data_IF_816806036980
#
_entry.id   IF_816806036980
#
_cell.length_a   1.000
_cell.length_b   1.000
_cell.length_c   1.000
_cell.angle_alpha   90.00
_cell.angle_beta   90.00
_cell.angle_gamma   90.00
#
_symmetry.space_group_name_H-M   'P 1'
#
loop_
_entity.id
_entity.type
_entity.pdbx_description
1 polymer ?
#
# COMPACT_ATOMS: atom_id res chain seq x y z
N UNK A 1 38.73 0.53 37.38
CA UNK A 1 37.53 0.49 36.32
C UNK A 1 37.15 1.77 36.43
N UNK A 2 36.85 2.73 35.26
CA UNK A 2 36.89 4.39 35.27
C UNK A 2 35.38 4.74 35.54
N UNK A 3 34.86 5.22 36.17
CA UNK A 3 33.67 5.63 36.43
C UNK A 3 32.81 5.68 34.95
N UNK A 4 33.24 6.39 34.16
CA UNK A 4 32.65 6.84 32.53
C UNK A 4 32.60 4.91 32.03
N UNK A 5 33.56 4.05 32.28
CA UNK A 5 34.01 2.73 31.73
C UNK A 5 32.40 1.95 32.14
N UNK A 6 32.05 2.04 33.67
CA UNK A 6 30.97 1.22 34.17
C UNK A 6 29.92 1.90 33.99
N UNK A 7 29.48 3.55 33.73
CA UNK A 7 28.57 3.96 33.03
C UNK A 7 28.17 3.44 31.23
N UNK A 8 28.79 3.66 30.51
CA UNK A 8 28.57 3.16 29.26
C UNK A 8 28.66 1.86 29.18
N UNK A 9 29.23 0.89 30.19
CA UNK A 9 28.99 -0.26 30.01
C UNK A 9 27.46 -1.08 30.65
N UNK A 10 27.14 -0.25 31.57
CA UNK A 10 25.66 -0.59 32.35
C UNK A 10 24.99 0.05 31.11
N UNK A 11 25.01 1.07 30.28
CA UNK A 11 24.14 1.53 29.47
C UNK A 11 23.98 0.47 28.18
N UNK A 12 25.21 -0.25 27.56
CA UNK A 12 25.40 -1.11 27.06
C UNK A 12 24.51 -2.34 27.21
N UNK A 13 24.49 -3.11 28.57
CA UNK A 13 23.83 -4.05 29.13
C UNK A 13 22.20 -3.51 29.24
N UNK A 14 21.76 -2.56 29.41
CA UNK A 14 20.17 -2.09 29.32
C UNK A 14 19.80 -2.03 27.98
N UNK A 15 20.61 -2.10 27.07
CA UNK A 15 20.08 -2.06 25.96
C UNK A 15 20.28 -3.56 25.27
N UNK A 16 20.65 -4.14 26.03
CA UNK A 16 21.12 -5.61 25.66
C UNK A 16 19.80 -6.60 26.50
N UNK A 17 19.18 -5.92 27.55
CA UNK A 17 18.43 -6.56 28.26
C UNK A 17 16.84 -6.02 27.38
N UNK A 18 16.98 -5.09 26.65
CA UNK A 18 16.06 -4.22 25.62
C UNK A 18 15.65 -4.83 24.45
N UNK A 19 16.96 -6.24 24.45
CA UNK A 19 16.97 -7.04 23.13
C UNK A 19 17.41 -6.61 21.74
N UNK A 20 17.77 -4.77 22.11
CA UNK A 20 18.14 -3.84 21.37
C UNK A 20 19.91 -3.89 20.82
N UNK A 21 19.87 -5.24 20.16
CA UNK A 21 21.07 -6.15 20.09
C UNK A 21 22.18 -4.94 19.56
N UNK A 22 21.63 -3.99 18.18
CA UNK A 22 22.21 -3.39 17.03
C UNK A 22 22.69 -2.30 17.86
N UNK A 23 22.23 -1.68 18.58
CA UNK A 23 22.95 -0.31 19.52
C UNK A 23 23.46 -1.00 20.33
N UNK A 24 23.70 -1.59 21.35
CA UNK A 24 24.12 -2.64 22.32
C UNK A 24 26.37 -3.01 21.59
N UNK A 25 25.64 -3.43 20.15
CA UNK A 25 26.67 -4.16 19.89
C UNK A 25 27.90 -2.99 19.37
N UNK A 26 26.85 -1.50 19.15
CA UNK A 26 27.62 -0.35 18.52
C UNK A 26 28.45 0.38 20.05
N UNK A 27 27.73 0.50 20.80
CA UNK A 27 28.20 0.86 22.20
C UNK A 27 29.55 0.09 22.53
N UNK A 28 29.46 -1.13 22.62
CA UNK A 28 30.02 -2.06 23.11
C UNK A 28 31.46 -2.48 21.98
N UNK A 29 31.61 -2.09 20.88
CA UNK A 29 32.61 -1.93 20.05
C UNK A 29 33.42 -0.17 20.19
N UNK A 30 32.55 0.57 20.88
CA UNK A 30 33.48 2.15 21.01
C UNK A 30 34.23 1.73 22.31
N UNK A 31 33.60 1.12 23.08
CA UNK A 31 34.37 0.62 24.26
C UNK A 31 35.41 -0.70 24.38
N UNK A 32 35.55 -1.01 23.31
CA UNK A 32 36.34 -2.13 23.11
C UNK A 32 37.74 -1.72 21.99
N UNK A 33 37.47 -0.42 21.73
CA UNK A 33 38.53 0.28 21.13
C UNK A 33 39.16 1.39 22.24
N UNK A 34 38.71 1.83 23.08
CA UNK A 34 39.71 2.25 24.67
C UNK A 34 40.20 1.59 25.39
N UNK A 35 39.38 0.05 25.52
CA UNK A 35 39.66 -0.87 26.86
C UNK A 35 39.58 -2.45 25.58
N UNK A 36 40.73 -2.52 24.75
CA UNK A 36 40.75 -3.70 24.28
C UNK A 36 40.72 -4.86 25.02
N UNK A 37 41.85 -4.88 26.16
CA UNK A 37 42.02 -5.88 27.09
C UNK A 37 40.93 -6.76 28.04
N UNK A 38 39.79 -5.63 27.87
CA UNK A 38 38.64 -6.18 28.94
C UNK A 38 37.80 -7.18 28.17
N UNK A 39 38.06 -8.57 29.00
CA UNK A 39 37.45 -9.77 28.69
C UNK A 39 35.66 -9.48 28.79
N UNK A 40 35.35 -8.48 29.86
CA UNK A 40 33.69 -8.34 30.15
C UNK A 40 33.23 -7.75 28.95
N UNK A 41 33.61 -6.87 28.14
CA UNK A 41 33.42 -5.88 26.77
C UNK A 41 32.67 -7.10 26.10
N UNK A 42 34.64 -8.15 25.70
CA UNK A 42 34.62 -8.92 24.81
C UNK A 42 33.23 -9.87 24.79
N UNK A 43 33.18 -10.42 25.90
CA UNK A 43 31.99 -10.99 25.75
C UNK A 43 30.56 -10.71 25.55
N UNK A 44 30.65 -9.57 25.85
CA UNK A 44 29.46 -9.17 25.79
C UNK A 44 29.06 -9.18 24.01
N UNK A 45 30.19 -8.32 24.21
CA UNK A 45 29.85 -8.18 22.15
C UNK A 45 29.46 -9.66 21.53
N UNK A 46 30.84 -10.61 22.02
CA UNK A 46 29.63 -11.68 21.16
C UNK A 46 28.66 -12.38 21.44
N UNK A 47 28.08 -12.10 22.35
CA UNK A 47 26.93 -12.14 22.88
C UNK A 47 25.58 -11.46 21.91
N UNK A 48 26.30 -10.17 21.62
CA UNK A 48 24.95 -9.21 21.00
C UNK A 48 25.19 -10.20 19.45
N UNK A 49 26.38 -10.38 18.95
CA UNK A 49 26.48 -10.53 17.68
C UNK A 49 26.28 -12.32 17.12
N UNK A 50 25.38 -13.05 18.38
CA UNK A 50 25.39 -14.22 18.26
C UNK A 50 23.59 -14.25 18.28
N UNK A 51 23.28 -13.15 19.58
CA UNK A 51 21.71 -12.97 19.18
C UNK A 51 21.24 -12.07 17.44
N UNK A 52 22.12 -11.03 17.37
CA UNK A 52 21.63 -10.64 15.83
C UNK A 52 21.95 -11.59 14.67
N UNK A 53 22.68 -12.37 14.97
CA UNK A 53 22.47 -13.62 13.70
C UNK A 53 21.17 -14.63 13.77
N UNK A 54 21.03 -15.15 15.05
CA UNK A 54 19.98 -15.78 15.25
C UNK A 54 18.42 -14.88 15.04
N UNK A 55 18.38 -13.60 15.31
CA UNK A 55 16.93 -13.00 14.67
C UNK A 55 17.06 -13.16 12.85
N UNK A 56 18.41 -12.56 12.69
CA UNK A 56 18.40 -12.39 11.45
C UNK A 56 18.15 -14.05 10.58
N UNK A 57 18.52 -15.18 10.84
CA UNK A 57 18.30 -15.98 11.17
C UNK A 57 17.03 -16.78 11.40
N UNK A 58 15.87 -16.42 12.32
CA UNK A 58 14.76 -16.34 12.28
C UNK A 58 13.80 -15.78 11.29
N UNK A 59 14.49 -14.55 10.65
CA UNK A 59 13.26 -13.52 9.91
C UNK A 59 13.59 -14.24 8.55
N UNK A 60 14.94 -14.55 7.65
CA UNK A 60 14.72 -15.31 7.24
C UNK A 60 14.20 -16.96 6.98
N UNK A 61 13.86 -17.37 8.02
CA UNK A 61 13.31 -18.70 8.21
C UNK A 61 11.50 -18.87 7.95
N UNK A 62 11.39 -17.27 8.75
CA UNK A 62 9.91 -17.05 8.69
C UNK A 62 9.42 -16.39 7.25
N UNK A 63 10.47 -15.78 6.35
CA UNK A 63 10.17 -15.36 5.17
C UNK A 63 10.02 -16.50 3.85
N UNK A 64 11.06 -17.34 4.03
CA UNK A 64 10.63 -18.89 3.80
C UNK A 64 9.97 -19.61 3.89
N UNK A 65 9.71 -19.75 4.96
CA UNK A 65 8.16 -20.37 5.54
C UNK A 65 6.71 -19.59 5.17
N UNK A 66 6.47 -18.59 4.88
CA UNK A 66 5.38 -18.02 4.76
C UNK A 66 5.46 -18.08 3.00
N UNK A 67 6.56 -18.29 2.32
CA UNK A 67 6.85 -18.71 0.86
C UNK A 67 5.98 -19.82 0.48
N UNK A 68 6.45 -20.76 0.88
CA UNK A 68 6.14 -22.08 1.15
C UNK A 68 4.92 -22.24 1.38
N UNK A 69 3.97 -21.73 2.20
CA UNK A 69 2.58 -21.56 3.00
C UNK A 69 2.16 -21.11 2.05
N UNK A 70 2.07 -19.62 1.13
CA UNK A 70 1.86 -19.05 0.69
C UNK A 70 1.58 -19.98 -1.11
N UNK A 71 2.01 -20.92 -1.10
CA UNK A 71 2.42 -20.97 -2.36
C UNK A 71 1.20 -22.18 -2.65
N UNK A 72 1.19 -23.00 -1.76
CA UNK A 72 0.19 -24.22 -2.67
C UNK A 72 -1.38 -23.21 -2.01
N UNK A 73 -1.33 -22.05 -1.25
CA UNK A 73 -2.82 -21.50 -1.35
C UNK A 73 -3.22 -20.55 -2.20
N UNK A 74 -2.17 -19.96 -2.92
CA UNK A 74 -2.44 -19.39 -4.15
C UNK A 74 -2.75 -20.27 -4.97
N UNK A 75 -2.34 -21.59 -5.66
CA UNK A 75 -2.61 -22.21 -6.66
C UNK A 75 -4.29 -22.65 -5.84
N UNK A 76 -4.64 -23.07 -4.86
CA UNK A 76 -5.25 -23.50 -4.62
C UNK A 76 -6.63 -22.28 -5.18
N UNK A 77 -6.30 -21.42 -3.95
CA UNK A 77 -7.29 -19.59 -4.67
C UNK A 77 -7.30 -19.91 -6.41
N UNK A 78 -6.73 -19.86 -6.97
CA UNK A 78 -6.59 -20.05 -8.47
C UNK A 78 -7.37 -21.30 -9.18
N UNK A 79 -7.13 -22.01 -8.61
CA UNK A 79 -7.87 -23.80 -8.91
C UNK A 79 -9.32 -22.86 -8.71
N UNK A 80 -9.67 -23.16 -7.51
CA UNK A 80 -10.94 -22.90 -7.07
C UNK A 80 -11.99 -21.71 -8.17
N UNK A 81 -10.93 -20.28 -8.83
CA UNK A 81 -11.61 -19.51 -9.87
C UNK A 81 -11.96 -20.17 -10.86
N UNK A 82 -10.62 -21.15 -11.14
CA UNK A 82 -11.21 -22.04 -12.84
C UNK A 82 -12.70 -22.48 -12.33
N UNK A 83 -12.98 -23.11 -10.94
CA UNK A 83 -13.95 -24.33 -10.71
C UNK A 83 -15.05 -23.28 -10.42
N UNK A 84 -15.51 -22.48 -10.52
CA UNK A 84 -17.02 -21.83 -10.62
C UNK A 84 -17.50 -21.60 -9.23
N UNK A 85 -16.43 -22.28 -8.19
CA UNK A 85 -16.43 -22.03 -6.85
C UNK A 85 -16.19 -20.73 -6.08
N UNK A 86 -16.88 -19.77 -6.58
CA UNK A 86 -16.43 -18.57 -5.73
C UNK A 86 -16.40 -17.97 -4.77
N UNK A 87 -17.77 -18.60 -3.88
CA UNK A 87 -18.07 -18.66 -2.45
C UNK A 87 -16.50 -19.48 -1.16
N UNK A 88 -15.92 -20.37 -2.07
CA UNK A 88 -15.10 -20.72 -1.52
C UNK A 88 -13.79 -19.88 -1.65
N UNK A 89 -13.46 -19.95 -2.80
CA UNK A 89 -12.86 -18.71 -3.22
C UNK A 89 -12.54 -17.54 -2.23
N UNK A 90 -13.44 -17.43 -1.86
CA UNK A 90 -13.93 -15.78 -1.49
C UNK A 90 -13.49 -16.19 0.25
N UNK A 91 -13.87 -17.10 0.58
CA UNK A 91 -13.83 -17.83 2.18
C UNK A 91 -12.40 -18.38 2.14
N UNK A 92 -11.59 -18.85 1.37
CA UNK A 92 -9.64 -18.35 1.36
C UNK A 92 -9.37 -17.20 1.59
N UNK A 93 -9.74 -16.53 0.62
CA UNK A 93 -9.13 -15.10 0.04
C UNK A 93 -9.26 -14.12 1.54
N UNK A 94 -10.56 -14.48 2.60
CA UNK A 94 -10.88 -13.86 3.70
C UNK A 94 -9.32 -14.48 4.25
N UNK A 95 -9.34 -15.52 5.06
CA UNK A 95 -8.58 -16.48 5.56
C UNK A 95 -6.85 -15.64 5.39
N UNK A 96 -6.67 -15.88 3.92
CA UNK A 96 -5.20 -15.31 3.44
C UNK A 96 -5.34 -13.79 4.29
N UNK A 97 -6.21 -12.66 3.55
CA UNK A 97 -5.97 -11.06 4.13
C UNK A 97 -5.71 -11.33 5.84
N UNK A 98 -6.67 -12.10 6.17
CA UNK A 98 -6.60 -12.14 8.21
C UNK A 98 -5.29 -12.37 8.40
N UNK A 99 -4.09 -13.54 7.55
CA UNK A 99 -2.62 -13.55 8.38
C UNK A 99 -1.72 -12.85 7.54
N UNK A 100 -1.94 -12.46 6.13
CA UNK A 100 -1.30 -11.75 4.90
C UNK A 100 -2.05 -10.17 4.26
N UNK A 101 -1.93 -9.37 4.71
CA UNK A 101 -2.57 -8.23 3.86
C UNK A 101 -1.91 -7.77 2.27
N UNK A 102 -2.11 -8.82 1.64
CA UNK A 102 -1.68 -9.08 -0.24
C UNK A 102 -2.28 -7.99 -0.82
N UNK A 103 -1.76 -6.41 -1.20
CA UNK A 103 -2.47 -6.30 -2.07
C UNK A 103 -3.24 -7.01 -3.22
N UNK A 104 -2.86 -7.79 -4.20
CA UNK A 104 -3.17 -9.03 -5.22
C UNK A 104 -4.91 -9.85 -4.19
N UNK A 105 -4.70 -9.75 -3.07
CA UNK A 105 -5.72 -10.70 -2.66
C UNK A 105 -6.63 -9.13 -2.32
N UNK A 106 -6.64 -8.16 -2.17
CA UNK A 106 -7.59 -7.25 -1.73
C UNK A 106 -8.52 -6.68 -3.53
N UNK A 107 -7.41 -6.82 -4.58
CA UNK A 107 -8.03 -6.45 -5.43
C UNK A 107 -8.86 -7.85 -6.44
N UNK A 108 -8.52 -9.12 -5.72
CA UNK A 108 -9.70 -10.22 -5.98
C UNK A 108 -10.46 -10.25 -5.36
N UNK A 109 -10.95 -9.29 -3.98
CA UNK A 109 -12.14 -9.60 -3.84
C UNK A 109 -12.97 -8.06 -3.92
N UNK A 110 -12.14 -7.43 -4.68
CA UNK A 110 -12.75 -5.98 -4.94
C UNK A 110 -13.50 -6.48 -6.62
N UNK A 111 -12.89 -7.92 -7.03
CA UNK A 111 -13.01 -8.44 -8.23
C UNK A 111 -14.44 -8.95 -8.45
N UNK A 112 -14.58 -10.09 -7.24
CA UNK A 112 -15.59 -10.81 -6.87
C UNK A 112 -16.64 -10.43 -6.31
N UNK A 113 -16.13 -8.98 -5.77
CA UNK A 113 -18.10 -8.27 -4.94
C UNK A 113 -18.40 -7.29 -6.27
N UNK A 114 -17.32 -7.19 -6.79
CA UNK A 114 -18.10 -6.31 -8.40
C UNK A 114 -19.04 -7.49 -9.26
N UNK A 115 -18.63 -8.65 -9.05
CA UNK A 115 -19.45 -9.40 -10.16
C UNK A 115 -21.02 -9.82 -9.51
N UNK A 116 -20.48 -10.20 -8.38
CA UNK A 116 -21.41 -10.82 -7.70
C UNK A 116 -22.55 -10.47 -7.10
N UNK A 117 -22.30 -9.06 -6.67
CA UNK A 117 -23.53 -8.16 -5.62
C UNK A 117 -23.88 -7.09 -5.61
N UNK A 118 -22.69 -6.25 -5.11
CA UNK A 118 -22.66 -4.99 -4.75
C UNK A 118 -21.34 -4.13 -5.26
N UNK A 119 -21.36 -3.96 -6.00
CA UNK A 119 -20.69 -2.72 -6.93
C UNK A 119 -19.47 -1.55 -5.72
N UNK A 120 -20.63 -1.24 -4.42
CA UNK A 120 -20.03 -0.12 -3.75
C UNK A 120 -19.01 -1.03 -2.50
N UNK A 121 -19.43 -2.33 -2.18
CA UNK A 121 -18.29 -2.63 -1.79
C UNK A 121 -17.14 -2.96 -2.57
N UNK A 122 -16.86 -3.32 -3.39
CA UNK A 122 -15.81 -3.03 -4.21
C UNK A 122 -14.93 -2.34 -4.58
N UNK A 123 -15.31 -0.95 -4.14
CA UNK A 123 -14.59 0.32 -3.88
C UNK A 123 -14.14 0.58 -2.86
N UNK A 124 -14.49 -0.20 -1.59
CA UNK A 124 -13.62 0.17 0.16
C UNK A 124 -12.45 -0.87 -0.40
N UNK A 125 -12.54 -1.73 -0.75
CA UNK A 125 -11.10 -2.63 -1.08
C UNK A 125 -10.48 -2.13 -1.73
N UNK A 126 -10.64 -1.15 -3.11
CA UNK A 126 -9.90 -0.26 -3.92
C UNK A 126 -9.15 0.58 -3.02
N UNK A 127 -9.68 1.06 -1.74
CA UNK A 127 -9.43 2.55 -1.76
C UNK A 127 -8.41 1.95 -0.47
N UNK A 128 -8.81 0.70 0.28
CA UNK A 128 -7.12 -0.04 0.92
C UNK A 128 -6.51 -0.46 0.25
N UNK A 129 -6.38 -0.74 -1.01
CA UNK A 129 -5.08 -1.10 -1.98
C UNK A 129 -4.74 0.48 -1.86
N UNK A 130 -4.56 1.55 -2.23
CA UNK A 130 -4.76 2.89 -2.18
C UNK A 130 -3.84 3.39 -0.67
N UNK A 131 -4.47 2.91 0.30
CA UNK A 131 -3.91 3.01 1.81
C UNK A 131 -2.46 2.56 1.67
N UNK A 132 -2.34 1.19 1.08
CA UNK A 132 -1.52 0.60 1.17
C UNK A 132 -0.32 0.92 0.22
N UNK A 133 -0.61 1.18 -1.20
CA UNK A 133 0.10 1.54 -2.16
C UNK A 133 -0.59 2.81 -3.28
N UNK A 134 -0.18 4.04 -2.56
CA UNK A 134 -1.00 5.12 -2.93
C UNK A 134 -0.77 5.07 -4.60
N UNK A 135 0.89 4.58 -5.28
CA UNK A 135 0.86 4.82 -6.71
C UNK A 135 0.56 3.59 -7.49
N UNK A 136 -0.45 2.97 -6.58
CA UNK A 136 -1.11 1.69 -7.83
C UNK A 136 -2.05 1.89 -8.87
N UNK A 137 -1.69 2.32 -10.14
CA UNK A 137 -2.34 2.62 -11.02
C UNK A 137 -3.70 1.59 -11.55
N UNK A 138 -3.53 0.23 -11.17
CA UNK A 138 -5.12 -0.36 -11.29
C UNK A 138 -5.75 -0.08 -10.29
N UNK A 139 -5.36 0.31 -9.36
CA UNK A 139 -6.49 0.81 -8.37
C UNK A 139 -6.90 2.37 -8.24
N UNK A 140 -5.73 3.32 -8.85
CA UNK A 140 -5.96 4.76 -9.56
C UNK A 140 -7.47 4.66 -10.24
N UNK A 141 -7.27 3.65 -11.46
CA UNK A 141 -8.19 3.57 -12.74
C UNK A 141 -9.32 3.28 -12.10
N UNK A 142 -9.58 2.34 -11.21
CA UNK A 142 -10.64 1.90 -11.22
C UNK A 142 -11.70 2.68 -10.17
N UNK A 143 -10.98 3.95 -9.37
CA UNK A 143 -11.53 4.67 -8.80
C UNK A 143 -11.93 6.43 -9.67
N UNK A 144 -10.70 6.28 -10.64
CA UNK A 144 -11.43 7.27 -11.53
C UNK A 144 -12.81 7.11 -12.25
N UNK A 145 -12.90 5.98 -12.94
CA UNK A 145 -13.43 5.11 -13.60
C UNK A 145 -14.91 5.11 -12.57
N UNK A 146 -15.09 4.75 -11.49
CA UNK A 146 -15.68 4.96 -10.25
C UNK A 146 -16.41 6.84 -9.97
N UNK A 147 -15.72 7.68 -9.79
CA UNK A 147 -15.99 8.55 -9.75
C UNK A 147 -16.55 9.30 -11.07
N UNK A 148 -16.03 8.83 -12.32
CA UNK A 148 -17.17 9.46 -13.75
C UNK A 148 -18.96 8.60 -13.63
N UNK A 149 -18.39 7.58 -13.08
CA UNK A 149 -20.03 6.63 -13.13
C UNK A 149 -20.70 7.40 -11.92
N UNK A 150 -20.18 8.28 -11.01
CA UNK A 150 -21.06 9.09 -9.57
C UNK A 150 -21.25 10.75 -10.38
N UNK A 151 -20.62 10.47 -11.69
CA UNK A 151 -21.04 12.02 -12.00
C UNK A 151 -19.82 13.10 -11.17
N UNK A 152 -19.06 12.74 -10.52
CA UNK A 152 -17.67 13.42 -10.22
C UNK A 152 -16.88 13.42 -10.75
N UNK A 153 -17.00 14.09 -11.70
CA UNK A 153 -15.85 14.26 -12.76
C UNK A 153 -14.72 15.19 -12.75
N UNK A 154 -15.20 16.20 -11.93
CA UNK A 154 -13.70 17.25 -10.87
C UNK A 154 -12.73 15.76 -10.33
N UNK A 155 -13.58 14.97 -9.44
CA UNK A 155 -12.71 14.44 -9.27
C UNK A 155 -11.74 13.10 -9.70
N UNK A 156 -12.73 12.42 -10.31
CA UNK A 156 -12.55 11.76 -11.51
C UNK A 156 -11.14 12.26 -12.74
N UNK A 157 -11.13 13.79 -12.95
CA UNK A 157 -9.96 14.24 -13.10
C UNK A 157 -8.72 14.52 -12.92
N UNK A 158 -8.73 14.34 -11.21
CA UNK A 158 -7.07 14.58 -10.65
C UNK A 158 -6.86 13.62 -9.98
N UNK A 159 -7.41 12.50 -10.41
CA UNK A 159 -6.86 10.78 -10.03
C UNK A 159 -6.46 11.07 -11.73
N UNK A 160 -7.25 10.56 -12.79
CA UNK A 160 -6.38 10.35 -14.12
C UNK A 160 -5.02 11.28 -14.75
N UNK A 161 -5.46 12.50 -13.64
CA UNK A 161 -3.81 13.32 -14.17
C UNK A 161 -3.03 12.71 -12.89
N UNK A 162 -3.57 12.02 -11.55
CA UNK A 162 -1.85 11.70 -11.13
C UNK A 162 -1.69 10.57 -11.39
N UNK A 163 -2.30 9.71 -12.27
CA UNK A 163 -1.91 8.34 -12.71
C UNK A 163 -1.14 9.23 -14.38
N UNK A 164 -1.05 9.56 -14.63
CA UNK A 164 -0.44 10.50 -16.38
C UNK A 164 0.46 10.83 -15.32
N UNK A 165 1.03 11.63 -14.42
CA UNK A 165 2.50 11.41 -13.84
C UNK A 165 3.07 10.46 -13.63
N UNK A 166 2.53 8.98 -13.19
CA UNK A 166 3.26 8.08 -12.88
C UNK A 166 3.39 7.43 -14.28
N UNK A 167 2.42 7.10 -14.89
CA UNK A 167 2.55 6.79 -16.45
C UNK A 167 2.13 7.71 -17.48
N UNK A 168 3.56 8.86 -18.36
CA UNK A 168 3.18 9.23 -19.16
C UNK A 168 2.55 8.95 -20.64
N UNK A 169 2.88 7.63 -21.22
CA UNK A 169 2.43 6.62 -22.35
C UNK A 169 1.10 5.94 -22.18
N UNK A 170 -0.09 5.93 -21.07
CA UNK A 170 -0.58 5.31 -20.95
C UNK A 170 -1.86 5.87 -21.86
N UNK A 171 -2.07 5.22 -22.79
CA UNK A 171 -2.85 5.89 -24.10
C UNK A 171 -4.36 5.80 -23.56
N UNK A 172 -4.83 5.07 -22.79
CA UNK A 172 -5.81 4.83 -21.97
C UNK A 172 -6.14 6.02 -21.22
N UNK A 173 -5.44 6.34 -19.96
CA UNK A 173 -5.38 7.66 -19.66
C UNK A 173 -5.92 8.70 -20.39
N UNK A 174 -5.31 9.37 -21.49
CA UNK A 174 -5.13 10.02 -22.33
C UNK A 174 -6.43 10.33 -22.83
N UNK A 175 -7.04 9.11 -23.55
CA UNK A 175 -8.43 9.02 -23.80
C UNK A 175 -9.80 9.29 -22.66
N UNK A 176 -9.57 9.35 -21.27
CA UNK A 176 -10.60 9.08 -20.20
C UNK A 176 -10.60 11.05 -19.89
N UNK A 177 -8.89 11.27 -20.03
CA UNK A 177 -8.80 12.75 -19.76
C UNK A 177 -9.25 13.99 -20.66
N UNK A 178 -9.17 13.39 -22.08
CA UNK A 178 -10.12 13.91 -23.43
C UNK A 178 -11.72 13.68 -22.93
N UNK A 179 -12.23 12.50 -22.56
CA UNK A 179 -13.38 12.52 -22.33
C UNK A 179 -14.14 12.93 -21.13
N UNK A 180 -13.34 13.41 -20.56
CA UNK A 180 -13.85 14.01 -19.12
C UNK A 180 -13.91 15.51 -19.57
N UNK A 181 -13.03 15.91 -20.55
CA UNK A 181 -12.90 17.30 -20.47
C UNK A 181 -13.58 17.64 -21.57
N UNK A 182 -14.37 16.56 -22.53
CA UNK A 182 -15.55 16.84 -23.41
C UNK A 182 -16.72 16.81 -22.76
N UNK A 183 -16.86 16.15 -21.93
CA UNK A 183 -18.27 15.95 -20.96
C UNK A 183 -18.62 17.57 -20.13
N UNK A 184 -17.33 18.09 -19.72
CA UNK A 184 -16.92 19.25 -18.83
C UNK A 184 -18.10 20.44 -20.10
N UNK A 185 -17.20 20.16 -21.30
CA UNK A 185 -17.67 21.34 -22.04
C UNK A 185 -19.30 21.48 -22.45
N UNK A 186 -19.33 20.12 -22.41
CA UNK A 186 -21.44 20.20 -22.80
C UNK A 186 -21.56 19.88 -21.89
N UNK A 187 -21.99 20.07 -20.50
CA UNK A 187 -22.10 20.76 -19.57
C UNK A 187 -22.48 22.18 -19.24
N UNK A 188 -21.59 22.60 -20.05
CA UNK A 188 -21.09 23.94 -19.50
C UNK A 188 -22.18 25.10 -20.97
N UNK A 189 -22.56 24.14 -22.00
CA UNK A 189 -22.98 24.56 -23.44
C UNK A 189 -25.02 25.32 -23.10
N UNK A 190 -25.19 24.46 -22.23
CA UNK A 190 -26.74 24.85 -21.93
C UNK A 190 -26.92 26.57 -21.11
N UNK A 191 -25.98 26.98 -20.45
CA UNK A 191 -25.92 28.14 -19.94
C UNK A 191 -25.80 29.62 -21.20
N UNK A 192 -25.22 29.02 -22.03
CA UNK A 192 -25.21 30.22 -23.55
C UNK A 192 -26.60 30.60 -24.16
N UNK A 193 -27.00 29.47 -24.25
CA UNK A 193 -28.26 29.55 -24.87
C UNK A 193 -29.56 30.35 -24.23
N UNK A 194 -29.68 30.41 -23.22
CA UNK A 194 -30.34 31.28 -22.56
C UNK A 194 -30.50 32.76 -22.11
N UNK A 195 -29.55 33.33 -22.63
CA UNK A 195 -29.19 34.99 -22.60
C UNK A 195 -28.90 35.40 -23.94
N UNK A 196 -29.73 35.00 -25.06
CA UNK A 196 -29.64 35.34 -26.10
C UNK A 196 -31.13 35.30 -27.09
N UNK A 197 -32.25 35.17 -26.00
CA UNK A 197 -33.73 35.28 -26.43
C UNK A 197 -34.46 35.78 -25.18
N UNK A 198 -33.85 37.74 -25.35
CA UNK A 198 -35.12 38.45 -25.22
C UNK A 198 -35.53 39.50 -26.61
N UNK A 199 -35.71 39.25 -27.54
CA UNK A 199 -36.43 40.40 -28.71
C UNK A 199 -36.50 41.70 -27.90
N UNK A 200 -36.11 42.65 -27.80
CA UNK A 200 -36.59 43.54 -27.61
C UNK A 200 -37.56 44.20 -28.35
N UNK A 201 -39.20 44.04 -27.94
CA UNK A 201 -40.25 44.51 -28.19
C UNK A 201 -40.68 45.78 -27.02
N UNK A 202 -39.81 46.77 -27.62
CA UNK A 202 -41.00 48.29 -26.84
C UNK A 202 -40.05 49.55 -27.32
N UNK A 203 -39.91 49.76 -28.38
CA UNK A 203 -39.96 50.55 -28.47
C UNK A 203 -40.02 51.54 -30.31
N UNK A 204 -41.18 51.43 -30.68
CA UNK A 204 -41.56 53.06 -31.00
C UNK A 204 -43.07 53.35 -30.96
N UNK A 205 -43.78 53.70 -30.23
CA UNK A 205 -45.36 54.36 -30.10
C UNK A 205 -45.21 55.58 -31.26
#
# INVERSE_FOLDING_TARGET
MDLLESETLNKALGLFEKRDYVYAEKLLNQLLKRYPENTDIRHYQHMCLIRIAQEKKTSLLNLFLKKIITFPLKIYALYLFFSDEDLKALSLHFKLIKHFPLIKSYYWKAYLLSQRINKKGSISFIQEILTISPADLKALKIIGEHHIQQGNLAKAKSIFQKVKGFSPEDSEISRHLKNLSALEALRQEPFKKQNLSSPDRDKIS
#
